data_IF_449426316290
#
_entry.id   IF_449426316290
#
_cell.length_a   1.000
_cell.length_b   1.000
_cell.length_c   1.000
_cell.angle_alpha   90.00
_cell.angle_beta   90.00
_cell.angle_gamma   90.00
#
_symmetry.space_group_name_H-M   'P 1'
#
loop_
_entity.id
_entity.type
_entity.pdbx_description
1 polymer ?
#
# COMPACT_ATOMS: atom_id res chain seq x y z
N UNK A 1 -0.05 -2.53 11.32
CA UNK A 1 0.04 -2.06 10.07
C UNK A 1 1.81 -1.65 9.92
N UNK A 2 2.54 -1.65 8.57
CA UNK A 2 3.33 -1.67 8.34
C UNK A 2 3.96 -0.56 7.23
N UNK A 3 5.07 -0.57 7.21
CA UNK A 3 5.32 0.69 6.08
C UNK A 3 6.52 0.16 5.17
N UNK A 4 6.77 0.45 4.10
CA UNK A 4 7.80 0.27 2.94
C UNK A 4 7.98 1.42 2.26
N UNK A 5 9.50 2.12 2.17
CA UNK A 5 9.94 3.43 1.64
C UNK A 5 10.82 3.05 0.38
N UNK A 6 10.85 4.20 -0.28
CA UNK A 6 11.88 4.42 -1.95
C UNK A 6 13.21 4.09 -1.47
N UNK A 7 14.09 3.13 -2.16
CA UNK A 7 15.52 3.69 -1.94
C UNK A 7 15.78 5.24 -1.80
N UNK A 8 16.80 5.33 -1.05
CA UNK A 8 17.28 6.82 -0.85
C UNK A 8 18.14 7.22 -1.62
N UNK A 9 18.88 6.44 -2.04
CA UNK A 9 20.60 6.49 -2.90
C UNK A 9 19.89 7.37 -4.38
N UNK A 10 20.08 8.34 -5.00
CA UNK A 10 19.85 9.17 -5.38
C UNK A 10 19.20 9.74 -5.60
N UNK A 11 17.81 9.92 -4.44
CA UNK A 11 16.98 10.67 -4.19
C UNK A 11 17.52 11.36 -2.81
N UNK A 12 18.47 11.42 -2.34
CA UNK A 12 18.77 11.83 -0.77
C UNK A 12 20.18 12.58 -0.59
N UNK A 13 20.72 13.14 -0.38
CA UNK A 13 22.14 13.34 -0.06
C UNK A 13 22.79 12.05 1.27
N UNK A 14 23.65 11.68 0.34
CA UNK A 14 24.40 10.53 1.38
C UNK A 14 24.48 10.96 2.69
N UNK A 15 25.10 12.25 2.84
CA UNK A 15 25.04 12.59 4.37
C UNK A 15 24.23 12.50 5.33
N UNK A 16 22.52 12.60 4.65
CA UNK A 16 21.60 12.65 5.44
C UNK A 16 20.47 11.73 5.72
N UNK A 17 21.02 10.41 4.71
CA UNK A 17 20.55 8.94 5.74
C UNK A 17 22.15 8.12 5.79
N UNK A 18 22.78 8.77 6.02
CA UNK A 18 24.14 7.87 6.94
C UNK A 18 24.26 6.77 6.20
N UNK A 19 24.11 5.57 6.95
CA UNK A 19 24.17 3.77 6.85
C UNK A 19 23.07 3.45 6.96
N UNK A 20 21.95 4.49 6.55
CA UNK A 20 20.59 3.43 6.60
C UNK A 20 20.55 3.18 4.65
N UNK A 21 20.81 1.67 4.92
CA UNK A 21 20.71 0.42 3.84
C UNK A 21 19.66 0.16 2.99
N UNK A 22 19.21 0.37 1.52
CA UNK A 22 17.92 -0.40 0.96
C UNK A 22 17.83 -1.97 1.16
N UNK A 23 17.07 -2.41 1.65
CA UNK A 23 16.50 -3.48 1.44
C UNK A 23 15.50 -4.05 0.74
N UNK A 24 15.29 -5.33 0.37
CA UNK A 24 14.21 -5.51 -0.96
C UNK A 24 12.62 -5.25 -0.20
N UNK A 25 11.95 -4.31 -0.78
CA UNK A 25 10.74 -3.72 -0.25
C UNK A 25 9.92 -5.53 -0.35
N UNK A 26 9.95 -6.11 -1.20
CA UNK A 26 9.12 -7.62 -1.47
C UNK A 26 9.54 -8.32 -0.54
N UNK A 27 10.61 -8.59 -0.36
CA UNK A 27 10.58 -9.16 0.62
C UNK A 27 10.56 -9.17 2.33
N UNK A 28 11.05 -7.69 2.71
CA UNK A 28 10.27 -7.45 4.24
C UNK A 28 8.66 -7.33 3.84
N UNK A 29 8.32 -7.17 2.94
CA UNK A 29 6.56 -7.15 3.29
C UNK A 29 6.10 -8.64 3.47
N UNK A 30 6.65 -9.32 2.49
CA UNK A 30 6.19 -10.92 2.92
C UNK A 30 6.37 -10.99 4.63
N UNK A 31 8.10 -11.07 4.70
CA UNK A 31 8.43 -11.06 6.32
C UNK A 31 7.42 -10.70 7.41
N UNK A 32 6.82 -9.10 6.89
CA UNK A 32 5.91 -8.47 8.17
C UNK A 32 4.64 -8.90 7.88
N UNK A 33 4.46 -8.91 7.09
CA UNK A 33 3.12 -9.31 6.43
C UNK A 33 2.57 -11.13 6.94
N UNK A 34 3.37 -11.58 7.41
CA UNK A 34 3.68 -12.88 7.86
C UNK A 34 3.62 -12.98 9.12
N UNK A 35 4.32 -11.87 9.09
CA UNK A 35 4.41 -11.99 11.16
C UNK A 35 3.17 -11.42 11.85
N UNK A 36 2.53 -10.32 11.08
CA UNK A 36 1.18 -9.90 11.50
C UNK A 36 0.21 -10.79 11.29
N UNK A 37 0.35 -11.49 10.36
CA UNK A 37 -1.26 -12.24 10.04
C UNK A 37 -1.31 -13.33 11.11
N UNK A 38 0.02 -14.21 10.86
CA UNK A 38 -0.25 -15.57 11.15
C UNK A 38 0.73 -15.53 12.75
N UNK A 39 1.50 -14.92 12.84
CA UNK A 39 2.43 -15.02 14.34
C UNK A 39 1.41 -14.22 15.38
N UNK A 40 1.12 -12.33 15.08
CA UNK A 40 1.05 -12.03 15.91
C UNK A 40 -0.93 -11.98 16.01
N UNK A 41 -1.40 -13.34 14.96
CA UNK A 41 -3.10 -12.69 14.57
C UNK A 41 -3.59 -11.58 14.46
N UNK A 42 -3.30 -10.90 13.55
CA UNK A 42 -3.99 -10.00 13.11
C UNK A 42 -5.15 -10.12 12.05
N UNK A 43 -5.94 -9.72 12.34
CA UNK A 43 -7.54 -9.55 10.93
C UNK A 43 -7.13 -9.06 10.14
N UNK A 44 -6.50 -7.98 9.90
CA UNK A 44 -6.23 -6.55 8.98
C UNK A 44 -5.29 -6.72 9.52
N UNK A 45 -4.26 -6.27 7.70
CA UNK A 45 -2.74 -6.09 7.27
C UNK A 45 -3.08 -4.84 6.44
N UNK A 46 -2.63 -3.79 7.25
CA UNK A 46 -2.51 -2.69 6.13
C UNK A 46 -0.64 -2.33 5.96
N UNK A 47 -0.44 -2.12 4.77
CA UNK A 47 0.58 -1.46 4.25
C UNK A 47 0.80 -0.56 3.73
N UNK A 48 1.61 0.92 4.21
CA UNK A 48 1.75 2.50 4.16
C UNK A 48 2.91 2.30 2.75
N UNK A 49 2.38 2.81 1.65
CA UNK A 49 3.56 2.45 0.59
C UNK A 49 4.34 3.66 -0.03
N UNK A 50 5.64 4.01 -0.08
CA UNK A 50 5.88 5.49 -0.96
C UNK A 50 6.51 4.62 -1.70
N UNK A 51 6.17 3.29 -2.49
CA UNK A 51 6.71 2.99 -3.78
C UNK A 51 6.26 3.50 -5.16
N UNK A 52 5.12 4.25 -4.91
CA UNK A 52 4.25 4.68 -6.35
C UNK A 52 3.52 3.68 -6.39
N UNK A 53 2.42 3.65 -7.62
CA UNK A 53 1.49 2.72 -8.12
C UNK A 53 2.32 1.89 -8.98
N UNK A 54 2.43 2.18 -9.94
CA UNK A 54 3.55 1.46 -11.06
C UNK A 54 4.79 1.98 -11.39
N UNK A 55 5.76 0.95 -11.73
CA UNK A 55 6.86 1.70 -12.01
C UNK A 55 7.04 1.16 -13.41
N UNK A 56 7.85 2.40 -14.23
CA UNK A 56 8.55 2.52 -15.80
C UNK A 56 9.79 1.24 -15.91
N UNK A 57 10.59 1.27 -14.62
CA UNK A 57 11.90 0.23 -14.58
C UNK A 57 11.28 -0.98 -14.38
N UNK A 58 11.83 -2.03 -15.27
CA UNK A 58 11.80 -3.34 -15.24
C UNK A 58 12.16 -3.52 -13.80
N UNK A 59 11.31 -5.18 -13.42
CA UNK A 59 12.17 -5.63 -11.74
C UNK A 59 11.77 -4.27 -10.64
N UNK A 60 11.83 -2.99 -10.88
CA UNK A 60 11.08 -2.12 -9.74
C UNK A 60 9.94 -2.21 -8.58
N UNK A 61 10.51 -2.54 -7.55
CA UNK A 61 8.98 -2.95 -7.07
C UNK A 61 8.15 -1.74 -6.72
N UNK A 62 7.01 -1.80 -6.60
CA UNK A 62 5.75 -0.71 -6.97
C UNK A 62 4.70 -1.18 -6.55
N UNK A 63 3.40 -0.21 -6.05
CA UNK A 63 2.26 -0.66 -5.34
C UNK A 63 1.46 -1.86 -5.60
N UNK A 64 1.71 -2.69 -7.04
CA UNK A 64 0.97 -3.25 -7.61
C UNK A 64 1.60 -4.55 -7.77
N UNK A 65 2.83 -4.57 -7.99
CA UNK A 65 4.12 -5.64 -7.69
C UNK A 65 4.09 -6.14 -6.56
N UNK A 66 3.81 -5.54 -5.61
CA UNK A 66 3.71 -6.00 -4.17
C UNK A 66 2.32 -6.57 -3.83
N UNK A 67 0.98 -5.73 -4.59
CA UNK A 67 -0.09 -6.42 -4.44
C UNK A 67 -0.36 -8.01 -4.60
N UNK A 68 0.53 -7.96 -6.29
CA UNK A 68 0.40 -9.13 -6.90
C UNK A 68 1.26 -9.88 -6.49
N UNK A 69 2.35 -10.14 -5.89
CA UNK A 69 3.07 -11.44 -5.08
C UNK A 69 2.78 -11.42 -4.00
N UNK A 70 2.31 -10.10 -3.16
CA UNK A 70 2.61 -10.50 -1.76
C UNK A 70 1.77 -11.31 -1.30
N UNK A 71 1.51 -12.08 -0.18
CA UNK A 71 0.30 -13.17 1.11
C UNK A 71 0.16 -12.32 2.05
N UNK A 72 -1.05 -12.33 2.62
CA UNK A 72 -1.51 -11.96 4.19
C UNK A 72 -1.33 -10.08 4.11
N UNK A 73 -1.41 -9.30 3.34
CA UNK A 73 -1.68 -8.28 3.05
C UNK A 73 -2.91 -8.08 2.52
N UNK A 74 -3.76 -6.98 2.85
CA UNK A 74 -5.35 -6.56 3.12
C UNK A 74 -5.62 -5.61 1.95
N UNK A 75 -4.75 -4.40 2.89
CA UNK A 75 -4.72 -3.28 1.98
C UNK A 75 -3.37 -2.28 1.84
N UNK A 76 -3.02 -1.74 0.46
CA UNK A 76 -2.25 -0.92 0.31
C UNK A 76 -2.65 0.61 0.46
N UNK A 77 -2.04 1.46 1.35
CA UNK A 77 -1.84 2.52 0.93
C UNK A 77 -0.78 3.46 0.42
N UNK A 78 -0.80 3.46 -0.72
CA UNK A 78 0.09 3.80 -1.78
C UNK A 78 0.58 5.60 -1.51
N UNK A 79 1.37 5.77 -2.31
CA UNK A 79 1.64 7.27 -2.32
C UNK A 79 3.21 7.50 -3.27
N UNK A 80 3.90 8.31 -3.17
CA UNK A 80 4.98 8.65 -4.46
C UNK A 80 4.81 9.04 -5.48
N UNK A 81 3.69 8.18 -6.67
CA UNK A 81 3.61 8.69 -8.11
C UNK A 81 2.60 9.84 -8.13
N UNK A 82 2.28 10.33 -7.01
CA UNK A 82 1.17 11.30 -7.26
C UNK A 82 -0.40 10.30 -8.30
N UNK A 83 -0.07 9.47 -8.28
CA UNK A 83 -1.62 8.68 -9.08
C UNK A 83 -3.06 9.16 -7.66
N UNK A 84 -3.95 9.49 -8.87
CA UNK A 84 -5.33 9.81 -8.37
C UNK A 84 -6.03 8.50 -8.68
N UNK A 85 -6.51 7.90 -7.27
CA UNK A 85 -7.68 6.73 -7.82
C UNK A 85 -8.41 6.75 -7.32
N UNK A 86 -9.61 7.24 -8.00
CA UNK A 86 -11.16 7.15 -7.52
C UNK A 86 -11.93 6.77 -6.85
N UNK A 87 -11.12 5.64 -6.99
CA UNK A 87 -11.92 4.09 -6.25
C UNK A 87 -10.52 2.85 -6.32
N UNK A 88 -10.09 2.62 -4.90
CA UNK A 88 -9.21 1.49 -4.53
C UNK A 88 -9.59 0.47 -5.78
N UNK A 89 -8.03 0.07 -6.34
CA UNK A 89 -8.07 -1.16 -7.19
C UNK A 89 -7.99 -2.14 -6.75
N UNK A 90 -8.47 -3.26 -6.82
CA UNK A 90 -8.56 -4.56 -6.56
C UNK A 90 -8.16 -5.61 -7.11
N UNK A 91 -6.77 -5.98 -6.78
CA UNK A 91 -5.90 -7.18 -7.11
C UNK A 91 -6.24 -8.69 -6.65
N UNK A 92 -5.16 -9.78 -7.34
CA UNK A 92 -5.43 -11.08 -6.69
C UNK A 92 -4.13 -10.68 -6.30
N UNK A 93 -3.19 -11.91 -5.18
CA UNK A 93 -2.55 -11.51 -4.26
C UNK A 93 -2.03 -13.17 -5.09
N UNK A 94 -0.91 -13.74 -4.51
CA UNK A 94 -0.66 -14.99 -4.61
C UNK A 94 -0.65 -16.41 -4.00
N UNK A 95 -2.20 -15.61 -3.44
CA UNK A 95 -2.83 -16.96 -2.85
C UNK A 95 -4.25 -16.67 -3.33
N UNK A 96 -4.38 -16.12 -4.42
CA UNK A 96 -5.81 -15.87 -5.00
C UNK A 96 -6.94 -15.07 -3.89
N UNK A 97 -6.43 -14.16 -3.26
CA UNK A 97 -7.29 -13.12 -2.41
C UNK A 97 -7.12 -12.40 -2.90
N UNK A 98 -8.19 -11.32 -2.65
CA UNK A 98 -8.12 -9.30 -2.81
C UNK A 98 -7.27 -8.94 -1.95
N UNK A 99 -6.79 -7.79 -2.21
CA UNK A 99 -6.24 -7.02 -2.07
C UNK A 99 -6.52 -5.64 -2.64
N UNK A 100 -6.54 -4.84 -1.67
CA UNK A 100 -6.63 -3.42 -2.12
C UNK A 100 -5.39 -2.56 -1.81
N UNK A 101 -5.87 -1.71 -3.45
CA UNK A 101 -4.78 -0.84 -3.28
C UNK A 101 -5.14 0.81 -3.79
N UNK A 102 -4.83 1.94 -3.10
CA UNK A 102 -5.49 3.03 -3.12
C UNK A 102 -4.33 4.15 -3.11
N UNK A 103 -4.57 5.03 -3.58
CA UNK A 103 -3.82 6.67 -3.20
C UNK A 103 -4.19 7.47 -3.85
N UNK A 104 -4.36 8.75 -3.32
CA UNK A 104 -5.48 9.86 -3.32
C UNK A 104 -4.63 11.30 -4.12
N UNK A 105 -3.17 10.74 -4.48
CA UNK A 105 -2.53 12.34 -5.34
C UNK A 105 -1.96 12.75 -4.46
N UNK A 106 -1.85 14.01 -4.02
CA UNK A 106 -0.76 15.06 -3.66
C UNK A 106 -1.72 16.30 -3.19
N UNK A 107 -1.02 16.88 -2.34
CA UNK A 107 -1.33 18.19 -2.29
C UNK A 107 -2.85 18.38 -1.25
N UNK A 108 -3.12 17.26 -0.53
CA UNK A 108 -4.37 16.77 0.47
C UNK A 108 -5.59 17.28 -0.55
N UNK A 109 -5.63 17.22 -2.41
CA UNK A 109 -6.79 17.93 -2.72
C UNK A 109 -8.03 16.51 -2.68
N UNK A 110 -7.69 15.46 -2.53
CA UNK A 110 -8.45 14.32 -2.27
C UNK A 110 -8.28 13.81 -1.11
N UNK A 111 -9.59 13.11 -0.28
CA UNK A 111 -9.49 12.39 0.82
C UNK A 111 -10.03 10.95 0.69
N UNK A 112 -9.15 10.08 0.87
CA UNK A 112 -9.53 8.79 0.70
C UNK A 112 -10.22 8.08 1.82
N UNK A 113 -11.52 7.80 1.65
CA UNK A 113 -11.91 6.59 2.65
C UNK A 113 -12.00 4.92 2.35
N UNK A 114 -11.96 4.01 3.62
CA UNK A 114 -11.95 3.07 2.91
C UNK A 114 -12.52 2.24 4.56
N UNK A 115 -14.10 1.98 4.50
CA UNK A 115 -15.02 1.49 5.44
C UNK A 115 -14.28 -0.41 5.34
N UNK A 116 -14.41 -0.56 6.31
CA UNK A 116 -13.84 -2.46 6.37
C UNK A 116 -14.86 -2.90 7.59
N UNK A 117 -15.72 -4.26 7.17
CA UNK A 117 -16.73 -4.37 8.06
C UNK A 117 -16.24 -6.27 8.31
N UNK A 118 -16.18 -6.34 9.40
CA UNK A 118 -15.83 -7.60 10.43
C UNK A 118 -16.91 -8.57 10.65
N UNK A 119 -17.18 -9.60 10.19
CA UNK A 119 -18.24 -11.09 10.23
C UNK A 119 -17.76 -11.66 10.93
N UNK A 120 -17.82 -11.41 12.37
CA UNK A 120 -17.28 -12.36 13.72
C UNK A 120 -17.27 -13.69 13.06
N UNK A 121 -18.71 -14.38 12.80
CA UNK A 121 -18.81 -15.80 12.71
C UNK A 121 -18.03 -16.52 11.07
N UNK A 122 -17.79 -15.46 9.76
CA UNK A 122 -17.49 -16.19 9.29
C UNK A 122 -16.17 -15.68 8.34
N UNK A 123 -15.41 -14.87 9.25
CA UNK A 123 -14.24 -14.07 8.96
C UNK A 123 -14.24 -13.40 7.86
N UNK A 124 -15.59 -12.85 7.37
CA UNK A 124 -15.53 -12.10 5.84
C UNK A 124 -15.02 -11.03 6.55
N UNK A 125 -14.48 -10.37 5.16
CA UNK A 125 -14.33 -8.75 5.03
C UNK A 125 -14.79 -8.04 3.98
N UNK A 126 -16.33 -7.57 4.37
CA UNK A 126 -16.64 -6.43 3.38
C UNK A 126 -15.68 -4.83 3.37
N UNK A 127 -15.69 -4.60 2.15
CA UNK A 127 -14.94 -3.35 1.56
C UNK A 127 -15.19 -2.37 1.02
N UNK A 128 -16.02 -1.35 1.62
CA UNK A 128 -16.36 -0.14 0.80
C UNK A 128 -15.43 0.84 0.81
N UNK A 129 -15.42 1.83 -0.47
CA UNK A 129 -14.14 2.24 -0.74
C UNK A 129 -15.02 3.51 -1.39
N UNK A 130 -14.48 5.09 -0.73
CA UNK A 130 -14.62 6.01 -1.41
C UNK A 130 -13.39 7.51 -1.85
N UNK A 131 -13.26 8.07 -2.66
CA UNK A 131 -12.72 9.12 -2.70
C UNK A 131 -13.80 10.41 -2.45
N UNK A 132 -13.17 11.32 -1.68
CA UNK A 132 -13.72 12.48 -1.79
C UNK A 132 -12.80 13.15 -1.97
N UNK A 133 -13.53 14.26 -3.02
CA UNK A 133 -12.78 15.54 -3.16
C UNK A 133 -12.93 16.85 -2.12
N UNK A 134 -11.43 17.43 -1.28
CA UNK A 134 -11.62 18.22 -0.36
C UNK A 134 -11.82 19.84 -1.08
N UNK A 135 -11.41 19.64 -2.16
CA UNK A 135 -11.88 21.13 -3.15
C UNK A 135 -13.04 20.79 -3.70
N UNK A 136 -14.45 21.60 -3.57
CA UNK A 136 -15.56 21.19 -4.52
C UNK A 136 -15.66 22.76 -4.97
N UNK A 137 -15.49 23.33 -6.08
CA UNK A 137 -15.28 24.89 -6.85
C UNK A 137 -14.34 25.72 -6.25
N UNK A 138 -14.06 25.83 -6.99
CA UNK A 138 -13.51 27.62 -8.16
C UNK A 138 -11.88 27.28 -8.70
N UNK A 139 -11.75 26.97 -9.64
CA UNK A 139 -11.08 27.22 -11.13
C UNK A 139 -11.70 27.49 -12.41
#
# INVERSE_FOLDING_TARGET
>A
VFGLGVELDGLVDKKMYGETIFIDPIEKAAETAHLLKKDLGCDLVICLSHLGYTSKVDNKACDVVIAKQSKNIDLIIGGHSHTFIDKPYKYLNSDYKDIYVCQVGWAGVKLGRIDFYFEKKSKKIFVDAYTINIFNNQV
#
